data_IF_626768774061
#
_entry.id   IF_626768774061
#
_cell.length_a   1.000
_cell.length_b   1.000
_cell.length_c   1.000
_cell.angle_alpha   90.00
_cell.angle_beta   90.00
_cell.angle_gamma   90.00
#
_symmetry.space_group_name_H-M   'P 1'
#
loop_
_entity.id
_entity.type
_entity.pdbx_description
1 polymer ?
#
# COMPACT_ATOMS: atom_id res chain seq x y z
N UNK A 1 -22.18 -1.38 -40.99
CA UNK A 1 -21.32 -1.37 -40.29
C UNK A 1 -21.94 -0.69 -38.84
N UNK A 2 -23.36 -1.20 -37.97
CA UNK A 2 -23.95 -1.18 -37.62
C UNK A 2 -23.78 -2.66 -36.22
N UNK A 3 -23.82 -3.48 -37.12
CA UNK A 3 -23.53 -4.65 -35.96
C UNK A 3 -22.60 -4.62 -35.17
N UNK A 4 -21.27 -3.62 -35.23
CA UNK A 4 -19.90 -3.47 -34.60
C UNK A 4 -20.30 -3.15 -33.63
N UNK A 5 -20.93 -1.87 -33.16
CA UNK A 5 -21.38 -1.46 -32.19
C UNK A 5 -22.36 -1.97 -31.11
N UNK A 6 -23.66 -3.28 -31.82
CA UNK A 6 -23.96 -4.03 -31.21
C UNK A 6 -23.77 -4.79 -30.13
N UNK A 7 -22.72 -5.66 -31.00
CA UNK A 7 -21.83 -6.29 -30.49
C UNK A 7 -21.08 -5.88 -29.46
N UNK A 8 -20.31 -4.84 -29.32
CA UNK A 8 -19.72 -4.31 -28.32
C UNK A 8 -20.31 -3.68 -27.11
N UNK A 9 -21.14 -3.43 -27.27
CA UNK A 9 -22.65 -2.98 -25.76
C UNK A 9 -22.84 -4.54 -25.21
N UNK A 10 -23.10 -5.57 -26.21
CA UNK A 10 -23.51 -7.05 -25.85
C UNK A 10 -22.27 -7.39 -24.67
N UNK A 11 -21.02 -7.39 -25.58
CA UNK A 11 -19.94 -7.86 -25.02
C UNK A 11 -19.34 -6.89 -23.51
N UNK A 12 -20.10 -6.02 -23.56
CA UNK A 12 -19.58 -5.03 -21.72
C UNK A 12 -20.97 -5.13 -21.21
N UNK A 13 -21.77 -5.70 -21.11
CA UNK A 13 -23.20 -6.40 -20.69
C UNK A 13 -23.01 -7.68 -20.56
N UNK A 14 -21.97 -8.27 -20.56
CA UNK A 14 -21.52 -9.44 -20.15
C UNK A 14 -20.63 -9.91 -19.52
N UNK A 15 -19.90 -8.89 -18.98
CA UNK A 15 -18.97 -8.32 -17.94
C UNK A 15 -19.81 -8.93 -16.15
N UNK A 16 -19.32 -9.70 -16.23
CA UNK A 16 -19.44 -10.58 -14.73
C UNK A 16 -19.45 -9.20 -13.38
N UNK A 17 -20.41 -9.02 -12.48
CA UNK A 17 -20.14 -8.13 -11.87
C UNK A 17 -19.23 -8.80 -10.50
N UNK A 18 -18.89 -9.81 -10.47
CA UNK A 18 -18.27 -10.62 -9.82
C UNK A 18 -17.12 -9.31 -9.37
N UNK A 19 -16.79 -9.02 -8.57
CA UNK A 19 -16.19 -8.05 -7.68
C UNK A 19 -14.59 -9.12 -7.53
N UNK A 20 -13.69 -8.65 -8.29
CA UNK A 20 -12.66 -9.86 -7.93
C UNK A 20 -12.02 -9.68 -6.42
N UNK A 21 -11.73 -10.82 -5.64
CA UNK A 21 -11.69 -10.92 -4.06
C UNK A 21 -10.31 -10.45 -3.87
N UNK A 22 -10.96 -9.43 -2.81
CA UNK A 22 -9.44 -8.29 -2.89
C UNK A 22 -8.61 -8.67 -1.99
N UNK A 23 -7.27 -8.86 -2.55
CA UNK A 23 -6.60 -9.64 -1.80
C UNK A 23 -6.33 -9.04 -0.12
N UNK A 24 -5.79 -9.87 0.76
CA UNK A 24 -5.95 -9.61 1.74
C UNK A 24 -4.37 -9.05 2.21
N UNK A 25 -5.04 -7.87 3.28
CA UNK A 25 -4.02 -6.92 3.16
C UNK A 25 -3.82 -7.09 4.38
N UNK A 26 -1.75 -6.67 5.07
CA UNK A 26 -1.29 -6.52 6.52
C UNK A 26 -2.14 -5.50 6.84
N UNK A 27 -2.27 -5.90 8.23
CA UNK A 27 -2.69 -4.53 9.17
C UNK A 27 -2.00 -3.44 9.30
N UNK A 28 -0.55 -4.31 9.33
CA UNK A 28 0.62 -3.09 10.16
C UNK A 28 1.38 -2.33 8.79
N UNK A 29 1.53 -2.70 8.10
CA UNK A 29 1.87 -1.57 6.96
C UNK A 29 0.91 -1.62 5.23
N UNK A 30 -0.19 -2.48 5.25
CA UNK A 30 -1.16 -2.00 4.44
C UNK A 30 -1.54 -2.79 3.40
N UNK A 31 -0.07 -3.12 3.01
CA UNK A 31 0.45 -4.05 1.67
C UNK A 31 -0.04 -5.47 1.77
N UNK A 32 -0.89 -5.55 0.45
CA UNK A 32 -0.98 -7.38 0.26
C UNK A 32 -0.78 -8.11 0.68
N UNK A 33 -0.56 -9.38 1.74
CA UNK A 33 0.31 -10.28 2.54
C UNK A 33 1.19 -11.06 1.42
N UNK A 34 1.20 -11.12 0.02
CA UNK A 34 2.39 -11.81 -0.75
C UNK A 34 3.29 -11.17 -0.71
N UNK A 35 3.26 -10.07 -0.96
CA UNK A 35 4.71 -8.98 -0.94
C UNK A 35 4.47 -8.15 0.16
N UNK A 36 3.82 -8.58 1.57
CA UNK A 36 4.59 -7.85 2.82
C UNK A 36 5.88 -7.73 3.40
N UNK A 37 6.48 -6.68 3.69
CA UNK A 37 7.62 -6.86 4.34
C UNK A 37 8.02 -6.69 5.68
N UNK A 38 6.82 -6.31 6.83
CA UNK A 38 6.74 -6.81 7.78
C UNK A 38 7.12 -8.08 8.76
N UNK A 39 7.55 -9.49 7.59
CA UNK A 39 8.33 -10.51 8.06
C UNK A 39 9.48 -10.12 8.57
N UNK A 40 10.18 -9.17 7.59
CA UNK A 40 11.82 -8.99 7.17
C UNK A 40 11.88 -7.76 7.62
N UNK A 41 11.25 -7.19 8.66
CA UNK A 41 11.53 -6.47 9.74
C UNK A 41 11.73 -6.73 11.24
N UNK A 42 12.56 -6.22 12.29
CA UNK A 42 13.27 -7.12 12.89
C UNK A 42 12.08 -6.25 13.93
N UNK A 43 11.78 -7.98 14.52
CA UNK A 43 10.66 -7.79 15.42
C UNK A 43 10.32 -6.93 16.72
N UNK A 44 11.93 -6.39 17.30
CA UNK A 44 11.52 -5.17 18.14
C UNK A 44 12.17 -3.92 17.67
N UNK A 45 11.34 -3.06 17.16
CA UNK A 45 11.57 -1.51 17.35
C UNK A 45 12.98 -1.01 17.68
N UNK A 46 13.46 -0.56 16.77
CA UNK A 46 14.69 0.26 17.46
C UNK A 46 14.80 1.53 17.80
N UNK A 47 15.32 1.14 18.84
CA UNK A 47 15.27 2.59 19.79
C UNK A 47 16.52 3.64 19.17
N UNK A 48 16.39 4.57 19.05
CA UNK A 48 17.19 5.89 18.79
C UNK A 48 17.38 6.66 20.26
N UNK A 49 18.79 7.17 19.74
CA UNK A 49 18.98 8.33 20.78
C UNK A 49 18.31 9.77 20.54
N UNK A 50 17.72 9.95 19.43
CA UNK A 50 17.03 10.80 18.72
C UNK A 50 15.59 10.93 18.04
N UNK A 51 15.41 11.83 18.35
CA UNK A 51 13.70 12.32 17.19
C UNK A 51 13.92 12.17 16.26
N UNK A 52 13.28 11.03 14.89
CA UNK A 52 13.33 11.31 13.42
C UNK A 52 12.19 12.39 13.36
N UNK A 53 12.59 13.02 12.43
CA UNK A 53 11.05 13.98 11.54
C UNK A 53 11.82 13.52 9.88
N UNK A 54 10.73 13.19 9.78
CA UNK A 54 10.30 12.57 8.27
C UNK A 54 9.51 13.94 7.51
N UNK A 55 10.05 14.25 6.72
CA UNK A 55 9.16 14.87 5.37
C UNK A 55 8.79 14.04 4.51
N UNK A 56 7.75 14.00 4.19
CA UNK A 56 7.11 13.08 3.13
C UNK A 56 7.08 13.72 2.07
N UNK A 57 7.16 13.44 0.91
CA UNK A 57 6.70 14.08 -0.20
C UNK A 57 5.66 13.73 -0.57
N UNK A 58 4.61 13.85 -1.22
CA UNK A 58 3.59 13.70 -1.99
C UNK A 58 3.76 12.38 -2.89
N UNK A 59 5.15 12.35 -3.42
CA UNK A 59 5.05 12.08 -4.64
C UNK A 59 5.35 10.29 -4.34
N UNK A 60 5.85 10.13 -2.81
CA UNK A 60 6.50 9.06 -2.72
C UNK A 60 5.26 8.21 -1.53
N UNK A 61 4.20 8.77 -0.86
CA UNK A 61 2.97 8.40 -0.75
C UNK A 61 2.46 7.86 -1.27
N UNK A 62 2.45 7.87 -2.98
CA UNK A 62 1.39 7.45 -3.77
C UNK A 62 2.57 6.21 -4.42
N UNK A 63 3.82 6.03 -4.17
CA UNK A 63 4.85 4.91 -4.25
C UNK A 63 4.54 3.79 -3.55
N UNK A 64 4.42 2.48 -4.50
CA UNK A 64 4.23 1.39 -3.92
C UNK A 64 5.33 1.03 -2.58
N UNK A 65 6.70 1.14 -2.90
CA UNK A 65 7.58 1.21 -1.61
C UNK A 65 7.18 1.94 -0.19
N UNK A 66 6.64 3.11 -0.26
CA UNK A 66 6.57 4.18 1.31
C UNK A 66 8.08 3.46 2.02
N UNK A 67 8.98 4.16 1.89
CA UNK A 67 9.86 3.88 2.56
C UNK A 67 9.73 4.45 4.02
N UNK A 68 9.35 5.46 3.89
CA UNK A 68 9.00 6.40 5.18
C UNK A 68 7.99 5.57 6.41
N UNK A 69 6.96 4.97 5.61
CA UNK A 69 6.39 4.25 6.26
C UNK A 69 7.45 2.67 7.06
N UNK A 70 7.98 2.50 6.09
CA UNK A 70 9.08 1.00 6.83
C UNK A 70 10.08 1.91 8.07
N UNK A 71 10.51 3.04 7.79
CA UNK A 71 11.26 3.82 8.99
C UNK A 71 10.53 4.23 9.89
N UNK A 72 9.27 4.34 10.19
CA UNK A 72 7.94 4.74 11.11
C UNK A 72 7.63 3.53 11.22
N UNK A 73 7.41 1.88 10.70
CA UNK A 73 7.30 0.93 11.83
C UNK A 73 8.84 0.14 12.02
N UNK A 74 9.57 0.54 12.05
CA UNK A 74 11.07 0.38 12.37
C UNK A 74 11.33 0.88 13.84
N UNK A 75 11.04 1.64 14.20
CA UNK A 75 11.18 2.85 15.55
C UNK A 75 10.36 2.74 16.73
N UNK A 76 10.87 2.81 17.47
CA UNK A 76 10.32 2.60 18.74
C UNK A 76 9.36 3.53 18.96
N UNK A 77 8.24 3.39 19.69
CA UNK A 77 6.48 4.30 19.72
C UNK A 77 6.90 5.84 20.19
N UNK A 78 6.57 7.07 19.26
CA UNK A 78 7.06 8.39 19.91
C UNK A 78 8.44 8.70 19.31
N UNK A 79 9.51 8.03 18.92
CA UNK A 79 10.61 8.37 18.23
C UNK A 79 10.56 8.73 16.60
N UNK A 80 9.90 8.58 16.11
CA UNK A 80 9.51 9.18 14.40
C UNK A 80 8.24 9.78 14.31
N UNK A 81 8.63 11.02 13.90
CA UNK A 81 6.84 11.60 13.21
C UNK A 81 7.50 11.88 11.96
N UNK A 82 5.86 11.59 10.87
CA UNK A 82 6.25 11.83 9.41
C UNK A 82 5.21 12.61 9.25
N UNK A 83 5.95 14.13 8.29
CA UNK A 83 4.82 15.07 7.99
C UNK A 83 5.08 14.84 6.59
N UNK A 84 3.47 15.07 6.18
CA UNK A 84 3.33 14.79 4.83
C UNK A 84 2.85 16.14 4.02
#
# INVERSE_FOLDING_TARGET
MCDDMETVLQELADISPELPYKRQLCLKCGRPVPVCWCPHLSADPIETKNRVIILQHPNEEKRCLRTAKILELSLSCGQCLVIK
#
